data_IF_629076928302
#
_entry.id   IF_629076928302
#
_cell.length_a   1.000
_cell.length_b   1.000
_cell.length_c   1.000
_cell.angle_alpha   90.00
_cell.angle_beta   90.00
_cell.angle_gamma   90.00
#
_symmetry.space_group_name_H-M   'P 1'
#
loop_
_entity.id
_entity.type
_entity.pdbx_description
1 polymer ?
#
# COMPACT_ATOMS: atom_id res chain seq x y z
N UNK A 1 -30.60 25.41 -37.73
CA UNK A 1 -31.40 24.45 -37.22
C UNK A 1 -31.27 23.80 -36.02
N UNK A 2 -31.93 24.45 -35.02
CA UNK A 2 -33.29 23.73 -34.85
C UNK A 2 -33.55 22.79 -33.64
N UNK A 3 -33.57 23.07 -32.19
CA UNK A 3 -34.58 22.32 -31.31
C UNK A 3 -34.04 20.76 -31.62
N UNK A 4 -33.94 20.22 -30.40
CA UNK A 4 -34.81 19.99 -29.43
C UNK A 4 -34.74 19.74 -27.80
N UNK A 5 -35.14 20.61 -26.46
CA UNK A 5 -35.35 20.05 -25.66
C UNK A 5 -36.34 19.24 -25.27
N UNK A 6 -36.34 18.49 -24.12
CA UNK A 6 -37.27 17.18 -23.82
C UNK A 6 -37.15 17.41 -21.98
N UNK A 7 -37.93 17.68 -21.29
CA UNK A 7 -38.26 17.49 -19.74
C UNK A 7 -39.79 16.85 -19.89
N UNK A 8 -39.80 16.12 -19.19
CA UNK A 8 -41.14 15.64 -18.23
C UNK A 8 -40.86 15.57 -17.04
N UNK A 9 -42.01 15.82 -16.23
CA UNK A 9 -42.14 15.78 -15.09
C UNK A 9 -42.88 15.34 -14.22
N UNK A 10 -42.77 14.58 -12.92
CA UNK A 10 -43.35 14.42 -11.80
C UNK A 10 -44.57 12.77 -11.60
N UNK A 11 -45.00 12.37 -10.78
CA UNK A 11 -45.21 12.35 -9.54
C UNK A 11 -45.54 11.05 -8.83
N UNK A 12 -45.01 11.36 -7.37
CA UNK A 12 -46.08 11.11 -6.12
C UNK A 12 -46.73 9.76 -6.16
N UNK A 13 -46.45 9.42 -4.82
CA UNK A 13 -47.40 8.71 -3.81
C UNK A 13 -47.01 7.70 -3.33
N UNK A 14 -47.17 7.12 -1.85
CA UNK A 14 -47.88 8.25 -0.89
C UNK A 14 -47.88 6.87 0.76
N UNK A 15 -47.16 6.83 1.70
CA UNK A 15 -47.55 6.15 2.62
C UNK A 15 -48.50 4.55 2.86
N UNK A 16 -48.32 3.96 4.06
CA UNK A 16 -48.90 4.47 5.22
C UNK A 16 -47.91 3.39 6.51
N UNK A 17 -47.10 4.00 7.25
CA UNK A 17 -47.40 3.90 8.92
C UNK A 17 -48.30 2.65 9.12
N UNK A 18 -47.71 2.17 10.56
CA UNK A 18 -47.84 1.89 11.81
C UNK A 18 -47.36 0.37 12.20
N UNK A 19 -46.85 0.05 13.47
CA UNK A 19 -46.77 0.45 14.54
C UNK A 19 -46.42 -0.30 15.94
N UNK A 20 -46.37 -0.05 16.95
CA UNK A 20 -46.51 -0.37 18.50
C UNK A 20 -45.72 -2.24 18.53
N UNK A 21 -45.20 -2.71 19.54
CA UNK A 21 -44.97 -2.09 20.77
C UNK A 21 -45.39 -2.89 21.79
N UNK A 22 -45.06 -3.63 22.65
CA UNK A 22 -44.74 -4.08 24.64
C UNK A 22 -45.33 -5.13 24.83
N UNK A 23 -43.98 -6.21 25.33
CA UNK A 23 -44.30 -6.81 26.80
C UNK A 23 -45.13 -8.13 27.39
N UNK A 24 -44.74 -9.34 26.79
CA UNK A 24 -44.47 -10.16 28.52
C UNK A 24 -46.00 -10.87 28.16
N UNK A 25 -45.26 -11.68 30.00
CA UNK A 25 -44.95 -12.93 30.08
C UNK A 25 -45.26 -14.14 30.20
N UNK A 26 -44.03 -14.85 30.63
CA UNK A 26 -44.49 -16.34 31.05
C UNK A 26 -43.05 -16.69 32.14
N UNK A 27 -43.33 -17.32 33.63
CA UNK A 27 -42.28 -17.43 34.50
C UNK A 27 -41.93 -19.05 34.38
N UNK A 28 -40.31 -19.31 34.95
CA UNK A 28 -39.70 -20.51 35.39
C UNK A 28 -38.78 -19.72 35.47
N UNK A 29 -38.35 -19.86 37.31
CA UNK A 29 -37.71 -20.84 38.40
C UNK A 29 -36.49 -20.64 38.56
N UNK A 30 -36.21 -20.26 39.57
CA UNK A 30 -34.82 -19.99 40.08
C UNK A 30 -34.28 -21.77 40.30
N UNK A 31 -33.28 -22.17 39.57
CA UNK A 31 -32.29 -22.89 39.95
C UNK A 31 -30.48 -22.05 40.13
N UNK A 32 -30.40 -22.26 41.77
CA UNK A 32 -29.23 -21.47 42.09
C UNK A 32 -28.33 -22.94 41.61
N UNK A 33 -26.81 -22.61 40.90
CA UNK A 33 -25.85 -23.12 40.39
C UNK A 33 -24.99 -22.22 40.97
N UNK A 34 -24.08 -23.16 41.78
CA UNK A 34 -22.66 -22.62 42.51
C UNK A 34 -21.81 -22.66 41.27
N UNK A 35 -20.75 -21.56 41.54
CA UNK A 35 -19.88 -20.97 40.34
C UNK A 35 -18.60 -22.17 40.53
N UNK A 36 -18.82 -22.86 39.41
CA UNK A 36 -17.22 -23.49 38.84
C UNK A 36 -16.33 -22.31 38.40
N UNK A 37 -15.31 -22.35 38.80
CA UNK A 37 -14.36 -21.56 37.93
C UNK A 37 -13.67 -22.04 37.20
N UNK A 38 -14.52 -21.58 36.05
CA UNK A 38 -14.20 -21.30 34.80
C UNK A 38 -13.16 -20.64 34.17
N UNK A 39 -11.83 -22.07 33.96
CA UNK A 39 -10.37 -21.91 33.48
C UNK A 39 -11.01 -21.31 32.04
N UNK A 40 -11.13 -20.08 31.74
CA UNK A 40 -11.18 -19.27 30.23
C UNK A 40 -9.91 -19.85 29.67
N UNK A 41 -10.58 -20.45 28.52
CA UNK A 41 -8.93 -20.65 27.62
C UNK A 41 -7.94 -19.72 27.60
N UNK A 42 -6.86 -19.85 27.99
CA UNK A 42 -5.81 -18.50 27.47
C UNK A 42 -5.87 -18.97 25.90
N UNK A 43 -6.87 -18.45 24.96
CA UNK A 43 -6.77 -18.05 23.81
C UNK A 43 -5.55 -16.73 23.50
N UNK A 44 -4.59 -17.98 22.99
CA UNK A 44 -3.13 -17.13 22.24
C UNK A 44 -3.48 -15.63 21.62
N UNK A 45 -3.02 -14.58 22.72
CA UNK A 45 -3.65 -13.18 21.67
C UNK A 45 -2.91 -13.65 20.59
N UNK A 46 -3.77 -13.42 18.93
CA UNK A 46 -2.96 -13.71 18.04
C UNK A 46 -2.29 -12.34 17.61
N UNK A 47 -1.24 -12.61 16.84
CA UNK A 47 -0.03 -11.45 16.86
C UNK A 47 -0.94 -10.60 16.35
N UNK A 48 -0.07 -9.61 16.31
CA UNK A 48 -1.17 -8.12 15.78
C UNK A 48 -0.98 -8.33 14.28
N UNK A 49 -1.97 -8.14 13.80
CA UNK A 49 -3.03 -7.98 12.70
C UNK A 49 -1.89 -6.43 11.90
N UNK A 50 -0.72 -7.34 11.11
CA UNK A 50 -0.27 -6.23 10.03
C UNK A 50 -1.39 -5.66 9.07
N UNK A 51 -1.00 -3.97 9.16
CA UNK A 51 -1.99 -2.98 8.37
C UNK A 51 -1.60 -2.19 7.65
N UNK A 52 0.28 -2.72 7.44
CA UNK A 52 1.22 -1.47 6.78
C UNK A 52 1.61 0.14 7.74
N UNK A 53 1.10 0.32 8.46
CA UNK A 53 1.28 1.29 9.11
C UNK A 53 3.37 1.14 9.79
N UNK A 54 2.93 2.19 10.00
CA UNK A 54 4.94 2.05 10.52
C UNK A 54 4.98 1.61 11.81
N UNK A 55 4.31 1.45 12.78
CA UNK A 55 4.11 0.95 13.81
C UNK A 55 3.76 -1.22 13.67
N UNK A 56 3.14 -1.69 12.55
CA UNK A 56 2.61 -2.57 12.03
C UNK A 56 2.77 -2.89 10.29
N UNK A 57 4.10 -2.58 10.41
CA UNK A 57 4.67 -2.99 8.49
C UNK A 57 3.85 -4.41 8.15
N UNK A 58 3.66 -4.16 7.14
CA UNK A 58 3.92 -5.68 6.29
C UNK A 58 5.10 -6.54 6.29
N UNK A 59 5.25 -7.77 6.27
CA UNK A 59 6.45 -8.19 5.81
C UNK A 59 6.89 -8.22 4.32
N UNK A 60 8.26 -8.22 3.98
CA UNK A 60 8.53 -7.83 2.66
C UNK A 60 8.13 -9.23 1.78
N UNK A 61 7.25 -9.08 1.08
CA UNK A 61 6.75 -10.08 -0.02
C UNK A 61 5.10 -10.16 0.60
N UNK A 62 4.23 -9.71 1.14
CA UNK A 62 3.38 -9.43 1.11
C UNK A 62 2.58 -8.19 0.49
N UNK A 63 1.91 -8.59 -0.60
CA UNK A 63 1.30 -8.42 -1.34
C UNK A 63 -0.10 -7.00 -0.54
N UNK A 64 0.07 -5.95 -1.25
CA UNK A 64 -1.02 -5.28 -0.27
C UNK A 64 -1.42 -4.15 -0.97
N UNK A 65 -3.11 -3.73 -1.26
CA UNK A 65 -3.68 -2.70 -1.92
C UNK A 65 -3.43 -1.38 -1.53
N UNK A 66 -2.65 -0.61 -2.33
CA UNK A 66 -2.41 0.57 -1.88
C UNK A 66 -2.59 1.55 -1.36
N UNK A 67 -3.83 1.49 -1.54
CA UNK A 67 -4.99 2.51 -0.62
C UNK A 67 -6.52 1.75 -1.07
N UNK A 68 -7.52 1.88 -0.90
CA UNK A 68 -9.10 1.47 -0.36
C UNK A 68 -9.57 1.61 -2.02
N UNK A 69 -9.47 2.38 -2.27
CA UNK A 69 -9.53 2.90 -3.88
C UNK A 69 -8.67 2.77 -5.42
N UNK A 70 -7.56 2.20 -4.49
CA UNK A 70 -6.22 2.04 -5.42
C UNK A 70 -6.29 1.08 -5.99
N UNK A 71 -6.35 0.60 -7.79
CA UNK A 71 -6.24 -0.14 -8.66
C UNK A 71 -5.06 -1.33 -8.49
N UNK A 72 -3.60 -0.86 -7.26
CA UNK A 72 -2.87 -1.54 -7.26
C UNK A 72 -2.57 -1.81 -5.91
N UNK A 73 -2.36 -3.13 -6.47
CA UNK A 73 -1.82 -4.40 -5.44
C UNK A 73 -0.32 -4.37 -5.48
N UNK A 74 0.74 -3.90 -4.59
CA UNK A 74 2.30 -3.73 -4.57
C UNK A 74 2.61 -5.01 -3.27
N UNK A 75 3.68 -4.74 -3.88
CA UNK A 75 4.79 -5.55 -2.86
C UNK A 75 6.40 -5.30 -2.61
N UNK A 76 7.01 -5.29 -1.63
CA UNK A 76 8.68 -4.93 -1.72
C UNK A 76 9.52 -6.26 -1.38
N UNK A 77 10.20 -6.64 -2.05
CA UNK A 77 11.31 -7.86 -1.55
C UNK A 77 12.68 -7.29 -2.05
N UNK A 78 13.62 -8.26 -1.16
CA UNK A 78 14.87 -7.97 -1.85
C UNK A 78 15.52 -7.04 -1.28
N UNK A 79 15.55 -6.55 -0.16
CA UNK A 79 16.05 -5.57 0.59
C UNK A 79 17.54 -5.58 1.20
N UNK A 80 17.93 -4.40 0.56
CA UNK A 80 19.41 -3.86 0.53
C UNK A 80 19.41 -2.60 1.42
N UNK A 81 20.54 -2.21 2.44
CA UNK A 81 20.32 -1.07 3.45
C UNK A 81 21.38 -0.87 3.91
N UNK A 82 22.72 -1.59 3.36
CA UNK A 82 24.09 -1.41 3.27
C UNK A 82 24.90 -1.64 2.15
N UNK A 83 25.82 -0.95 1.75
CA UNK A 83 26.55 -1.13 0.94
C UNK A 83 26.00 -1.01 -0.66
N UNK A 84 24.93 -0.21 -0.44
CA UNK A 84 24.27 -0.34 -1.57
C UNK A 84 24.67 0.61 -2.98
N UNK A 85 25.50 1.40 -2.59
CA UNK A 85 26.39 2.52 -3.26
C UNK A 85 27.86 1.14 -4.43
N UNK A 86 28.18 -0.11 -3.73
CA UNK A 86 29.21 -0.41 -4.21
C UNK A 86 28.43 -1.43 -5.23
N UNK A 87 27.24 -2.07 -5.02
CA UNK A 87 26.23 -2.76 -6.00
C UNK A 87 25.81 -1.81 -7.10
N UNK A 88 25.42 -1.01 -6.81
CA UNK A 88 25.03 0.23 -7.75
C UNK A 88 26.01 0.32 -9.42
N UNK A 89 27.02 0.77 -8.53
CA UNK A 89 28.09 1.21 -8.95
C UNK A 89 29.22 0.43 -9.93
N UNK A 90 28.78 -1.43 -9.19
CA UNK A 90 29.08 -2.60 -9.75
C UNK A 90 28.03 -3.07 -11.08
N UNK A 91 27.05 -2.66 -11.33
CA UNK A 91 25.60 -2.56 -12.23
C UNK A 91 25.99 -1.48 -13.26
N UNK A 92 26.70 -0.27 -12.88
CA UNK A 92 26.92 0.92 -13.68
C UNK A 92 27.50 2.05 -13.37
N UNK A 93 28.62 2.09 -13.34
CA UNK A 93 29.58 2.98 -12.91
C UNK A 93 29.50 5.05 -13.61
N UNK A 94 28.71 4.84 -14.49
CA UNK A 94 28.24 6.29 -14.69
C UNK A 94 26.79 6.48 -13.66
N UNK A 95 26.38 5.63 -12.37
CA UNK A 95 25.53 6.21 -11.84
C UNK A 95 26.28 6.83 -10.77
N UNK A 96 26.04 7.94 -10.04
CA UNK A 96 26.75 9.05 -9.21
C UNK A 96 25.65 8.73 -7.82
N UNK A 97 27.30 8.48 -6.90
CA UNK A 97 26.79 8.53 -5.42
C UNK A 97 27.42 9.90 -4.79
N UNK A 98 26.14 10.44 -4.17
CA UNK A 98 26.91 11.93 -3.25
C UNK A 98 27.56 11.67 -2.09
N UNK A 99 28.48 12.12 -1.50
CA UNK A 99 29.44 12.38 -0.61
C UNK A 99 28.76 12.07 0.71
N UNK A 100 29.04 10.94 0.97
CA UNK A 100 27.73 10.75 3.18
C UNK A 100 26.49 9.84 2.77
N UNK A 101 26.25 9.56 1.39
CA UNK A 101 24.71 8.78 1.11
C UNK A 101 25.46 7.56 0.86
N UNK A 102 24.28 6.98 0.87
CA UNK A 102 24.25 5.36 -0.01
C UNK A 102 23.07 5.15 -0.49
N UNK A 103 22.90 3.82 -1.32
CA UNK A 103 21.67 3.56 -1.93
C UNK A 103 21.06 2.59 -1.03
N UNK A 104 19.23 2.27 -0.90
CA UNK A 104 18.69 1.26 -0.17
C UNK A 104 18.41 0.75 -1.51
N UNK A 105 18.49 -0.29 -1.70
CA UNK A 105 17.56 -1.21 -2.57
C UNK A 105 16.43 -2.10 -2.81
N UNK A 106 15.76 -2.33 -3.28
CA UNK A 106 14.70 -3.38 -3.13
C UNK A 106 13.90 -3.58 -4.50
N UNK A 107 12.30 -4.87 -4.90
CA UNK A 107 12.74 -4.82 -5.46
C UNK A 107 10.94 -5.05 -5.46
N UNK A 108 10.10 -3.85 -6.36
CA UNK A 108 8.82 -3.63 -6.04
C UNK A 108 7.80 -4.45 -7.40
N UNK A 109 6.87 -5.22 -6.87
CA UNK A 109 5.64 -5.95 -7.70
C UNK A 109 4.60 -4.82 -7.92
N UNK A 110 3.69 -4.62 -8.74
CA UNK A 110 2.82 -3.79 -8.80
C UNK A 110 1.63 -4.90 -9.46
N UNK A 111 0.58 -5.12 -9.17
CA UNK A 111 -0.60 -5.65 -9.83
C UNK A 111 -2.03 -4.86 -10.00
N UNK A 112 -2.30 -4.90 -11.38
CA UNK A 112 -3.60 -4.73 -11.19
C UNK A 112 -4.43 -5.17 -10.72
N UNK A 113 -5.41 -4.32 -9.89
CA UNK A 113 -6.51 -5.07 -9.24
C UNK A 113 -7.82 -5.31 -9.66
N UNK A 114 -8.81 -5.82 -8.98
CA UNK A 114 -10.44 -5.23 -9.48
C UNK A 114 -10.93 -4.08 -9.19
N UNK A 115 -10.23 -2.95 -8.53
CA UNK A 115 -10.73 -1.16 -8.28
C UNK A 115 -10.14 -0.64 -9.90
N UNK A 116 -9.90 -1.66 -10.75
CA UNK A 116 -9.62 -0.72 -12.26
C UNK A 116 -10.68 -0.06 -12.69
N UNK A 117 -10.58 1.21 -12.96
CA UNK A 117 -12.16 1.76 -13.68
C UNK A 117 -12.11 1.27 -15.15
N UNK A 118 -13.33 0.73 -15.21
CA UNK A 118 -13.93 0.58 -16.65
C UNK A 118 -13.42 1.13 -17.83
N UNK A 119 -13.05 2.68 -17.43
CA UNK A 119 -12.73 3.45 -18.85
C UNK A 119 -11.34 3.09 -18.86
N UNK A 120 -10.48 2.72 -18.04
CA UNK A 120 -9.13 2.91 -18.13
C UNK A 120 -9.15 1.09 -18.77
N UNK A 121 -9.72 0.49 -18.59
CA UNK A 121 -8.88 -1.05 -19.04
C UNK A 121 -9.00 -1.25 -20.74
N UNK A 122 -7.45 -1.63 -20.64
CA UNK A 122 -6.91 -1.61 -22.08
C UNK A 122 -6.26 -0.56 -22.39
N UNK A 123 -6.59 0.57 -21.50
CA UNK A 123 -5.47 1.80 -22.01
C UNK A 123 -4.35 1.40 -21.38
N UNK A 124 -2.74 1.82 -21.97
CA UNK A 124 -1.55 2.12 -20.88
C UNK A 124 -1.40 2.97 -19.70
N UNK A 125 -1.03 1.85 -18.45
CA UNK A 125 -1.08 2.86 -17.31
C UNK A 125 0.70 2.06 -16.75
N UNK A 126 0.94 3.16 -15.84
CA UNK A 126 2.24 3.18 -15.28
C UNK A 126 1.63 3.23 -13.96
N UNK A 127 2.63 2.11 -13.20
CA UNK A 127 2.44 1.36 -12.04
C UNK A 127 3.09 2.81 -11.12
N UNK A 128 4.27 3.26 -11.61
CA UNK A 128 5.53 4.19 -10.73
C UNK A 128 4.51 5.69 -11.09
N UNK A 129 3.49 5.99 -12.00
CA UNK A 129 2.96 7.27 -11.94
C UNK A 129 1.98 7.20 -10.62
N UNK A 130 1.32 5.83 -10.03
CA UNK A 130 0.43 6.17 -8.96
C UNK A 130 0.79 5.58 -7.78
N UNK A 131 2.24 4.54 -7.82
CA UNK A 131 2.37 4.22 -6.60
C UNK A 131 3.87 4.15 -6.48
N UNK A 132 4.45 4.33 -6.05
CA UNK A 132 6.06 4.65 -5.90
C UNK A 132 7.07 3.86 -4.65
N UNK A 133 8.11 3.41 -4.92
CA UNK A 133 8.81 2.93 -3.86
C UNK A 133 9.59 4.19 -3.48
N UNK A 134 9.51 4.23 -1.71
CA UNK A 134 9.99 5.35 -0.98
C UNK A 134 10.85 4.25 0.16
N UNK A 135 11.82 5.26 0.64
CA UNK A 135 12.15 5.19 1.90
C UNK A 135 12.07 6.18 2.67
N UNK A 136 11.56 5.91 4.23
CA UNK A 136 11.44 6.89 5.34
C UNK A 136 12.45 6.37 6.10
N UNK A 137 13.59 7.76 6.28
CA UNK A 137 14.68 7.58 7.03
C UNK A 137 14.25 7.95 8.32
N UNK A 138 15.42 7.28 9.15
CA UNK A 138 15.24 7.24 10.75
C UNK A 138 15.56 8.60 10.63
N UNK A 139 15.51 9.80 9.91
CA UNK A 139 15.24 11.41 9.92
C UNK A 139 14.18 11.72 9.95
N UNK A 140 12.74 10.87 9.88
CA UNK A 140 11.73 11.15 9.27
C UNK A 140 11.62 11.80 7.78
N UNK A 141 12.87 11.99 6.77
CA UNK A 141 12.52 12.11 5.33
C UNK A 141 11.69 11.27 4.96
N UNK A 142 11.36 11.78 3.82
CA UNK A 142 10.95 10.80 2.72
C UNK A 142 11.27 10.46 1.61
N UNK A 143 12.46 10.04 1.07
CA UNK A 143 13.69 9.93 -0.23
C UNK A 143 12.89 9.01 -1.41
N UNK A 144 12.97 9.21 -2.50
CA UNK A 144 12.24 8.49 -3.35
C UNK A 144 13.28 7.82 -4.78
N UNK A 145 13.01 7.35 -5.78
CA UNK A 145 13.23 7.01 -6.85
C UNK A 145 13.84 8.38 -7.69
N UNK A 146 12.96 10.15 -7.86
CA UNK A 146 13.08 10.53 -8.30
C UNK A 146 13.31 12.24 -7.79
N UNK A 147 13.28 12.23 -6.41
CA UNK A 147 13.88 13.23 -6.00
C UNK A 147 15.17 14.44 -6.58
N UNK A 148 14.55 15.62 -6.31
CA UNK A 148 15.39 16.48 -7.25
C UNK A 148 17.28 16.47 -6.85
N UNK A 149 17.57 15.75 -5.72
CA UNK A 149 19.02 15.69 -5.12
C UNK A 149 19.41 14.60 -6.03
N UNK A 150 18.56 13.47 -6.18
CA UNK A 150 18.92 11.70 -6.94
C UNK A 150 18.76 11.79 -8.62
N UNK A 151 20.24 11.72 -9.49
CA UNK A 151 20.03 11.32 -10.73
C UNK A 151 19.27 9.97 -10.38
N UNK A 152 18.16 9.82 -12.00
CA UNK A 152 17.88 8.66 -11.79
C UNK A 152 18.35 7.40 -11.72
N UNK A 153 18.56 6.23 -11.15
CA UNK A 153 19.47 5.40 -11.27
C UNK A 153 19.12 4.32 -12.58
N UNK A 154 20.54 4.32 -12.98
CA UNK A 154 20.22 3.39 -14.39
C UNK A 154 20.60 2.08 -14.30
N UNK A 155 19.92 1.07 -14.11
CA UNK A 155 20.41 -0.59 -13.58
C UNK A 155 19.83 -1.41 -14.81
N UNK A 156 20.77 -2.39 -14.78
CA UNK A 156 21.14 -3.01 -16.30
C UNK A 156 19.74 -4.08 -16.40
N UNK A 157 18.96 -4.31 -15.80
CA UNK A 157 17.89 -5.27 -15.59
C UNK A 157 16.68 -4.82 -14.66
N UNK A 158 15.41 -4.86 -15.11
CA UNK A 158 13.95 -5.35 -14.26
C UNK A 158 14.43 -3.32 -13.81
N UNK A 159 14.87 -2.54 -14.17
CA UNK A 159 14.13 -1.28 -13.34
C UNK A 159 12.50 -0.97 -13.47
N UNK A 160 12.32 -0.04 -12.46
CA UNK A 160 11.10 0.09 -12.58
C UNK A 160 10.48 1.24 -13.06
N UNK A 161 11.36 1.64 -13.40
CA UNK A 161 10.69 3.35 -14.61
C UNK A 161 10.57 3.38 -15.48
N UNK A 162 10.09 2.19 -16.05
CA UNK A 162 10.00 1.96 -17.78
C UNK A 162 9.02 1.31 -18.47
N UNK A 163 8.26 0.49 -18.28
CA UNK A 163 6.94 -0.39 -18.85
C UNK A 163 5.83 0.43 -18.67
N UNK A 164 4.87 1.19 -19.19
CA UNK A 164 3.31 0.91 -19.41
C UNK A 164 3.17 0.02 -19.33
N UNK A 165 2.47 -0.67 -18.90
CA UNK A 165 1.66 -1.64 -18.97
C UNK A 165 0.31 -1.84 -19.62
N UNK A 166 -0.47 -2.51 -20.53
CA UNK A 166 -2.10 -2.49 -21.00
C UNK A 166 -2.59 -2.72 -19.74
N UNK A 167 -4.15 -2.10 -19.23
CA UNK A 167 -4.47 -2.27 -17.78
C UNK A 167 -5.69 -3.32 -17.76
N UNK A 168 -4.94 -4.33 -17.26
CA UNK A 168 -6.24 -5.78 -17.19
C UNK A 168 -5.59 -5.84 -15.92
N UNK A 169 -6.90 -6.34 -14.97
CA UNK A 169 -6.61 -6.68 -13.76
C UNK A 169 -6.20 -8.25 -13.89
N UNK A 170 -4.76 -8.40 -12.68
CA UNK A 170 -3.90 -9.62 -12.83
C UNK A 170 -2.87 -9.25 -13.58
N UNK A 171 -2.77 -8.29 -14.63
CA UNK A 171 -1.18 -7.88 -14.61
C UNK A 171 -0.74 -7.66 -13.87
N UNK A 172 0.86 -8.34 -13.42
CA UNK A 172 1.78 -7.84 -12.82
C UNK A 172 2.89 -7.29 -13.76
N UNK A 173 3.67 -6.11 -12.88
CA UNK A 173 4.83 -5.78 -13.18
C UNK A 173 5.79 -5.96 -12.02
N UNK A 174 6.95 -5.99 -12.34
CA UNK A 174 7.93 -6.01 -11.40
C UNK A 174 9.03 -5.55 -11.61
N UNK A 175 10.23 -4.18 -10.93
CA UNK A 175 11.35 -4.22 -11.25
C UNK A 175 11.26 -3.59 -9.95
N UNK A 176 13.06 -3.89 -9.81
CA UNK A 176 14.25 -3.03 -9.00
C UNK A 176 14.02 -1.55 -8.88
N UNK A 177 14.26 -1.14 -7.72
CA UNK A 177 14.80 -0.16 -7.51
C UNK A 177 15.98 0.44 -6.90
N UNK A 178 16.85 1.72 -6.75
CA UNK A 178 17.27 2.22 -5.88
C UNK A 178 17.27 3.32 -5.75
N UNK A 179 17.17 3.65 -3.93
CA UNK A 179 16.78 5.08 -3.64
C UNK A 179 18.07 5.69 -3.18
N UNK A 180 18.66 7.26 -3.15
CA UNK A 180 20.14 7.25 -2.65
C UNK A 180 19.10 8.03 -1.44
N UNK A 181 19.88 7.76 -0.22
CA UNK A 181 19.33 8.19 1.18
C UNK A 181 20.94 8.61 1.78
N UNK A 182 20.77 9.53 2.75
CA UNK A 182 22.11 9.99 3.56
C UNK A 182 22.54 9.08 4.51
N UNK A 183 23.34 8.39 4.57
CA UNK A 183 23.79 6.85 5.22
C UNK A 183 23.46 7.00 7.21
N UNK A 184 23.39 8.54 7.55
CA UNK A 184 22.91 8.72 8.60
C UNK A 184 22.00 8.52 8.50
N UNK A 185 20.56 8.49 7.81
CA UNK A 185 19.65 8.52 7.61
C UNK A 185 18.87 7.10 7.53
N UNK A 186 20.14 5.97 7.14
CA UNK A 186 19.23 4.67 6.63
C UNK A 186 19.38 3.79 8.07
N UNK A 187 20.15 4.17 9.29
CA UNK A 187 19.65 3.20 10.45
C UNK A 187 18.09 4.36 11.18
N UNK A 188 17.00 3.14 11.75
CA UNK A 188 16.04 3.35 11.58
C UNK A 188 15.04 3.45 10.58
N UNK A 189 15.36 3.68 9.74
CA UNK A 189 14.74 4.00 8.65
C UNK A 189 13.62 2.99 8.29
N UNK A 190 13.02 2.83 7.24
CA UNK A 190 11.99 1.87 6.74
C UNK A 190 11.41 1.65 5.23
N UNK A 191 11.23 0.87 3.99
CA UNK A 191 10.70 0.79 3.02
C UNK A 191 9.53 0.84 3.01
N UNK A 192 8.92 2.03 2.29
CA UNK A 192 7.32 1.82 1.89
C UNK A 192 7.44 1.96 0.55
N UNK A 193 5.84 2.01 0.26
CA UNK A 193 5.10 2.50 -0.82
C UNK A 193 4.77 3.89 -0.59
N UNK A 194 4.46 4.51 -1.63
CA UNK A 194 3.62 6.27 -1.80
C UNK A 194 2.44 6.07 -2.69
N UNK A 195 1.29 6.36 -2.74
CA UNK A 195 0.34 6.28 -3.13
C UNK A 195 0.08 7.55 -3.89
N UNK A 196 0.83 8.00 -5.15
CA UNK A 196 0.96 9.09 -5.97
C UNK A 196 -0.60 10.19 -5.64
N UNK A 197 -1.38 9.22 -5.78
CA UNK A 197 -2.80 9.82 -5.50
C UNK A 197 -3.70 10.12 -4.59
N UNK A 198 -3.17 9.67 -3.78
CA UNK A 198 -3.65 10.47 -1.95
C UNK A 198 -2.79 10.63 -0.67
N UNK A 199 -1.64 10.26 -1.34
CA UNK A 199 -0.38 10.44 -0.59
C UNK A 199 -0.26 8.93 0.68
N UNK A 200 -0.55 8.25 0.75
CA UNK A 200 -1.23 6.91 1.31
C UNK A 200 -0.14 6.31 1.73
N UNK A 201 0.96 6.01 2.27
CA UNK A 201 1.99 5.41 2.79
C UNK A 201 2.26 3.67 3.44
N UNK A 202 2.19 3.00 2.42
CA UNK A 202 2.73 1.45 3.43
C UNK A 202 3.39 1.07 3.64
N UNK A 203 3.94 0.85 4.88
CA UNK A 203 5.31 0.42 5.59
C UNK A 203 5.57 -1.28 5.03
N UNK A 204 6.80 -1.56 5.00
CA UNK A 204 7.21 -2.97 4.01
C UNK A 204 8.40 -3.08 5.41
N UNK A 205 8.70 -4.36 5.97
CA UNK A 205 10.12 -4.86 6.80
C UNK A 205 9.54 -4.13 8.04
N UNK A 206 10.32 -4.63 9.26
CA UNK A 206 11.24 -4.22 10.20
C UNK A 206 11.93 -2.66 9.90
N UNK A 207 11.91 -1.23 10.80
CA UNK A 207 13.16 -0.63 10.73
C UNK A 207 14.52 -0.95 10.87
N UNK A 208 15.42 -0.14 10.14
CA UNK A 208 16.63 -0.81 10.19
C UNK A 208 17.12 -0.69 11.55
N UNK A 209 17.92 -2.11 11.85
CA UNK A 209 18.94 -1.22 12.89
C UNK A 209 19.99 -0.89 12.52
#
# INVERSE_FOLDING_TARGET
>A
MKYLKIVVVAALSAMVVTGCGDTGPAPAEKAVVEPSASSAPNTPASAPKQDGTASRPFDFGTLATSSPKSRWDVTVTEAVTAGGAELVLAENLYNEVQDGWDYVLGRMTSVVNENLPSADAGEPVSPTASVMPVFIGGDGRIYDIWNDDNSAVVMEEDWIGQPEIIAKTGIETTGRFAIQVPRAAIPGGQFATRNEVNGTILYFGAPIK
#
